data_IF_296246521264
#
_entry.id   IF_296246521264
#
_cell.length_a   1.000
_cell.length_b   1.000
_cell.length_c   1.000
_cell.angle_alpha   90.00
_cell.angle_beta   90.00
_cell.angle_gamma   90.00
#
_symmetry.space_group_name_H-M   'P 1'
#
loop_
_entity.id
_entity.type
_entity.pdbx_description
1 polymer ?
#
# COMPACT_ATOMS: atom_id res chain seq x y z
N UNK A 1 -8.43 -13.41 -8.69
CA UNK A 1 -8.00 -12.40 -7.45
C UNK A 1 -7.57 -10.84 -8.40
N UNK A 2 -7.50 -10.13 -7.34
CA UNK A 2 -6.56 -8.62 -7.81
C UNK A 2 -5.66 -9.02 -7.34
N UNK A 3 -4.69 -7.76 -7.75
CA UNK A 3 -3.26 -7.93 -7.33
C UNK A 3 -3.50 -6.74 -6.82
N UNK A 4 -2.46 -6.78 -4.96
CA UNK A 4 -1.93 -6.48 -4.23
C UNK A 4 -0.75 -5.72 -3.83
N UNK A 5 -0.55 -4.44 -4.28
CA UNK A 5 1.19 -3.92 -4.17
C UNK A 5 0.69 -2.40 -3.12
N UNK A 6 2.18 -2.16 -2.83
CA UNK A 6 1.59 -0.75 -1.73
C UNK A 6 2.73 -0.16 -1.37
N UNK A 7 2.65 0.96 -1.33
CA UNK A 7 3.94 1.51 -0.87
C UNK A 7 4.22 2.17 0.71
N UNK A 8 5.14 1.60 1.74
CA UNK A 8 4.98 1.58 3.12
C UNK A 8 6.30 2.45 3.46
N UNK A 9 6.50 2.42 5.06
CA UNK A 9 8.03 3.05 5.10
C UNK A 9 7.99 2.19 6.48
N UNK A 10 9.53 2.19 6.72
CA UNK A 10 10.51 0.91 7.05
C UNK A 10 10.05 0.76 8.80
N UNK A 11 9.61 2.39 9.08
CA UNK A 11 8.93 2.54 10.29
C UNK A 11 7.74 2.76 11.09
N UNK A 12 6.87 2.15 9.83
CA UNK A 12 5.38 2.64 10.06
C UNK A 12 4.47 1.78 10.48
N UNK A 13 4.16 2.08 12.02
CA UNK A 13 3.55 1.27 12.17
C UNK A 13 1.67 0.90 11.72
N UNK A 14 1.45 1.73 10.98
CA UNK A 14 -0.02 1.82 10.32
C UNK A 14 0.38 0.65 8.68
N UNK A 15 1.73 0.40 8.37
CA UNK A 15 2.22 -0.37 7.55
C UNK A 15 1.93 -1.79 7.69
N UNK A 16 2.74 -1.93 8.89
CA UNK A 16 2.93 -3.09 9.69
C UNK A 16 1.55 -3.91 9.90
N UNK A 17 1.09 -3.05 10.08
CA UNK A 17 -0.77 -3.38 10.62
C UNK A 17 -1.23 -4.05 9.23
N UNK A 18 -1.43 -3.15 8.10
CA UNK A 18 -1.68 -3.44 6.97
C UNK A 18 -0.71 -4.66 6.37
N UNK A 19 0.24 -4.78 6.36
CA UNK A 19 0.97 -6.05 6.19
C UNK A 19 0.47 -7.15 6.72
N UNK A 20 -0.16 -6.94 8.04
CA UNK A 20 -0.03 -7.93 8.78
C UNK A 20 -1.57 -8.31 8.20
N UNK A 21 -2.60 -7.57 8.16
CA UNK A 21 -4.16 -7.75 7.79
C UNK A 21 -3.90 -8.85 5.93
N UNK A 22 -3.40 -8.74 5.07
CA UNK A 22 -3.10 -9.43 4.06
C UNK A 22 -2.35 -10.78 4.63
N UNK A 23 -1.19 -10.69 5.44
CA UNK A 23 -0.93 -11.94 5.53
C UNK A 23 -1.65 -12.97 6.47
N UNK A 24 -2.59 -12.43 7.35
CA UNK A 24 -3.82 -12.88 8.03
C UNK A 24 -4.37 -13.47 7.26
N UNK A 25 -5.32 -13.00 6.19
CA UNK A 25 -6.22 -13.10 4.98
C UNK A 25 -5.95 -13.96 3.83
N UNK A 26 -4.13 -14.33 3.80
CA UNK A 26 -3.63 -15.33 2.77
C UNK A 26 -3.49 -14.34 1.76
N UNK A 27 -3.53 -13.70 1.61
CA UNK A 27 -3.47 -12.51 0.27
C UNK A 27 -2.43 -12.03 0.01
N UNK A 28 -1.73 -12.39 -1.34
CA UNK A 28 -0.01 -11.88 -1.73
C UNK A 28 0.07 -10.59 -1.78
N UNK A 29 0.80 -10.21 -1.29
CA UNK A 29 1.09 -8.39 -2.12
C UNK A 29 2.74 -8.26 -2.20
N UNK A 30 3.05 -7.09 -2.87
CA UNK A 30 4.24 -6.51 -2.87
C UNK A 30 4.32 -5.20 -2.35
N UNK A 31 5.26 -5.47 -1.59
CA UNK A 31 5.72 -3.94 -1.07
C UNK A 31 6.88 -3.37 -1.47
N UNK A 32 6.97 -1.74 -1.65
CA UNK A 32 8.35 -1.05 -0.95
C UNK A 32 8.43 -0.23 -0.18
N UNK A 33 9.48 -0.28 1.02
CA UNK A 33 10.07 0.65 1.53
C UNK A 33 10.21 2.13 0.94
N UNK A 34 9.39 3.12 0.96
CA UNK A 34 9.94 4.30 0.42
C UNK A 34 10.88 4.54 0.70
N UNK A 35 11.13 4.77 2.16
CA UNK A 35 12.61 5.40 3.07
C UNK A 35 13.65 4.49 2.68
N UNK A 36 13.90 3.48 2.02
CA UNK A 36 15.03 2.36 1.97
C UNK A 36 15.08 2.58 0.37
N UNK A 37 14.22 3.42 -0.05
CA UNK A 37 14.30 3.05 -2.04
C UNK A 37 15.03 4.05 -2.52
N UNK A 38 15.42 3.52 -3.57
CA UNK A 38 16.64 5.05 -4.07
C UNK A 38 16.05 5.72 -4.96
N UNK A 39 16.63 6.99 -5.38
CA UNK A 39 15.98 7.97 -5.48
C UNK A 39 15.30 8.05 -6.47
N UNK A 40 15.43 6.72 -7.85
CA UNK A 40 15.23 6.93 -8.74
C UNK A 40 13.35 6.39 -8.66
N UNK A 41 13.33 5.66 -7.85
CA UNK A 41 12.47 4.79 -7.27
C UNK A 41 11.09 5.72 -6.26
N UNK A 42 12.14 6.36 -5.73
CA UNK A 42 11.59 7.71 -4.55
C UNK A 42 10.59 8.88 -5.70
N UNK A 43 11.22 9.40 -6.22
CA UNK A 43 10.60 10.28 -7.68
C UNK A 43 9.39 9.30 -8.29
N UNK A 44 9.53 8.06 -8.59
CA UNK A 44 8.57 7.47 -8.81
C UNK A 44 7.40 7.44 -8.58
N UNK A 45 7.37 6.91 -6.98
CA UNK A 45 6.44 7.01 -6.16
C UNK A 45 5.69 8.19 -5.64
N UNK A 46 6.49 9.48 -5.69
CA UNK A 46 6.13 10.35 -5.63
C UNK A 46 5.28 11.24 -6.48
N UNK A 47 5.74 10.92 -7.59
CA UNK A 47 5.05 10.92 -8.93
C UNK A 47 3.42 10.38 -9.05
N UNK A 48 3.18 9.28 -8.69
CA UNK A 48 2.29 7.95 -8.86
C UNK A 48 1.05 9.14 -7.56
N UNK A 49 1.77 9.02 -6.55
CA UNK A 49 1.12 9.64 -4.68
C UNK A 49 0.30 11.01 -5.24
N UNK A 50 1.18 11.79 -5.94
CA UNK A 50 0.84 13.41 -6.11
C UNK A 50 -0.32 13.00 -7.23
N UNK A 51 -0.31 12.24 -8.34
CA UNK A 51 -1.11 12.09 -8.68
C UNK A 51 -2.55 11.46 -8.39
N UNK A 52 -2.53 10.94 -7.33
CA UNK A 52 -4.03 10.39 -6.39
C UNK A 52 -3.92 11.40 -5.15
N UNK A 53 -3.46 12.18 -5.17
CA UNK A 53 -3.20 13.22 -3.88
C UNK A 53 -3.10 12.76 -2.57
N UNK A 54 -2.39 11.04 -2.83
CA UNK A 54 -1.89 10.70 -1.29
C UNK A 54 -1.03 11.44 -0.60
N UNK A 55 -0.87 11.76 0.37
CA UNK A 55 0.12 12.42 1.47
C UNK A 55 0.37 11.10 2.78
N UNK A 56 -0.18 9.75 2.95
CA UNK A 56 0.09 9.36 4.04
C UNK A 56 0.32 8.04 3.83
N UNK A 57 1.64 6.90 4.42
CA UNK A 57 1.23 5.77 4.08
C UNK A 57 0.80 4.64 5.15
N UNK A 58 0.60 3.59 4.91
CA UNK A 58 0.48 2.82 3.46
C UNK A 58 -0.34 3.67 2.47
N UNK A 59 0.16 3.48 1.25
CA UNK A 59 -0.52 4.04 0.31
C UNK A 59 -0.48 2.81 -0.19
N UNK A 60 -2.04 1.69 -0.79
CA UNK A 60 -2.10 0.47 -1.39
C UNK A 60 -3.11 0.54 -2.66
N UNK A 61 -2.50 -0.59 -3.72
CA UNK A 61 -3.42 -0.59 -4.76
C UNK A 61 -4.19 -1.74 -4.82
N UNK A 62 -5.09 -1.81 -4.95
CA UNK A 62 -6.13 -3.20 -5.06
C UNK A 62 -6.51 -3.35 -6.35
N UNK A 63 -5.71 -4.04 -7.76
CA UNK A 63 -6.57 -3.75 -8.62
C UNK A 63 -6.13 -2.12 -9.42
N UNK A 64 -6.52 -1.74 -9.64
CA UNK A 64 -6.83 -0.60 -10.19
C UNK A 64 -7.56 0.60 -9.20
N UNK A 65 -7.58 0.55 -8.10
CA UNK A 65 -8.36 1.26 -7.23
C UNK A 65 -6.82 1.32 -5.73
N UNK A 66 -7.23 2.45 -5.45
CA UNK A 66 -6.15 3.23 -4.53
C UNK A 66 -6.61 3.74 -3.20
N UNK A 67 -5.94 2.95 -1.94
CA UNK A 67 -6.25 3.27 -0.44
C UNK A 67 -5.13 4.09 0.03
N UNK A 68 -5.38 5.04 0.24
CA UNK A 68 -4.55 5.78 1.46
C UNK A 68 -4.66 5.61 2.85
N UNK A 69 -3.94 5.14 3.69
CA UNK A 69 -3.71 4.76 5.21
C UNK A 69 -4.91 3.35 5.23
N UNK A 70 -4.21 2.71 6.65
CA UNK A 70 -5.06 1.42 6.65
C UNK A 70 -6.41 1.39 7.15
N UNK A 71 -7.02 0.70 6.45
CA UNK A 71 -8.59 0.93 6.42
C UNK A 71 -8.82 -0.97 6.08
N UNK A 72 -8.93 -1.49 6.92
CA UNK A 72 -8.98 -2.83 6.34
C UNK A 72 -10.44 -3.48 5.56
N UNK A 73 -11.97 -2.55 6.34
CA UNK A 73 -12.87 -2.56 5.72
C UNK A 73 -12.60 -2.54 4.45
N UNK A 74 -12.36 -1.75 3.49
CA UNK A 74 -12.20 -1.05 2.39
C UNK A 74 -11.64 -2.26 1.96
N UNK A 75 -9.84 -2.76 2.30
CA UNK A 75 -9.65 -3.48 1.84
C UNK A 75 -10.17 -3.99 1.40
N UNK A 76 -11.11 -5.19 2.86
CA UNK A 76 -12.38 -6.14 2.53
C UNK A 76 -13.14 -6.47 1.36
N UNK A 77 -13.69 -5.16 1.07
CA UNK A 77 -14.55 -4.68 0.12
C UNK A 77 -14.15 -4.74 -1.29
N UNK A 78 -13.07 -4.20 -1.27
CA UNK A 78 -12.23 -4.26 -2.80
C UNK A 78 -11.70 -5.68 -3.07
N UNK A 79 -11.31 -6.51 -2.13
CA UNK A 79 -10.86 -7.69 -2.42
C UNK A 79 -12.10 -8.77 -2.66
N UNK A 80 -13.48 -8.29 -2.05
CA UNK A 80 -14.09 -8.92 -1.81
C UNK A 80 -14.25 -10.68 -0.51
N UNK A 81 -14.12 -9.80 0.53
CA UNK A 81 -13.58 -11.32 1.62
C UNK A 81 -14.32 -10.57 2.31
#
# INVERSE_FOLDING_TARGET
MKKVSMYTLSTCPWCRKTTKFFTEKGIEFDYIDYDLADDETKDKIDREMDAHHAHAFPFVRIGDDYVEGYRPERYSELLGI
#
